data_IF_618894535246
#
_entry.id   IF_618894535246
#
_cell.length_a   1.000
_cell.length_b   1.000
_cell.length_c   1.000
_cell.angle_alpha   90.00
_cell.angle_beta   90.00
_cell.angle_gamma   90.00
#
_symmetry.space_group_name_H-M   'P 1'
#
loop_
_entity.id
_entity.type
_entity.pdbx_description
1 polymer ?
#
# COMPACT_ATOMS: atom_id res chain seq x y z
N UNK A 1 -4.98 31.20 1.09
CA UNK A 1 -5.99 30.86 1.54
C UNK A 1 -6.35 29.15 0.99
N UNK A 2 -5.71 28.18 1.82
CA UNK A 2 -5.68 26.77 1.90
C UNK A 2 -6.88 26.23 2.00
N UNK A 3 -7.39 25.50 0.75
CA UNK A 3 -8.59 24.73 0.77
C UNK A 3 -8.36 23.49 1.23
N UNK A 4 -8.87 23.74 2.51
CA UNK A 4 -9.38 22.21 3.19
C UNK A 4 -10.73 21.23 2.12
N UNK A 5 -9.85 20.25 1.26
CA UNK A 5 -10.37 20.19 0.92
C UNK A 5 -11.00 18.57 1.35
N UNK A 6 -11.67 18.46 2.37
CA UNK A 6 -12.17 17.27 2.86
C UNK A 6 -13.39 16.99 1.95
N UNK A 7 -12.81 15.86 1.19
CA UNK A 7 -13.61 14.77 0.01
C UNK A 7 -13.97 13.84 0.76
N UNK A 8 -14.99 13.79 1.31
CA UNK A 8 -16.04 12.49 2.09
C UNK A 8 -16.25 11.88 0.68
N UNK A 9 -15.90 10.93 -0.35
CA UNK A 9 -16.23 10.27 -1.32
C UNK A 9 -17.24 9.70 -0.95
N UNK A 10 -18.41 9.49 -0.58
CA UNK A 10 -19.52 8.31 -0.92
C UNK A 10 -19.06 7.87 -1.92
N UNK A 11 -18.82 6.72 -2.10
CA UNK A 11 -18.77 5.75 -3.40
C UNK A 11 -19.54 4.54 -3.07
N UNK A 12 -20.86 5.03 -3.97
CA UNK A 12 -22.09 4.16 -4.43
C UNK A 12 -21.37 3.37 -4.97
N UNK A 13 -21.07 2.09 -4.57
CA UNK A 13 -21.27 0.49 -5.92
C UNK A 13 -21.49 1.29 -7.05
N UNK A 14 -19.93 1.04 -7.79
CA UNK A 14 -19.68 0.90 -9.17
C UNK A 14 -18.27 0.69 -9.40
N UNK A 15 -18.21 -0.24 -10.22
CA UNK A 15 -16.39 -0.68 -10.99
C UNK A 15 -15.82 0.63 -11.52
N UNK A 16 -16.92 1.51 -12.33
CA UNK A 16 -15.97 3.25 -12.71
C UNK A 16 -15.62 3.55 -11.82
N UNK A 17 -15.83 3.87 -10.43
CA UNK A 17 -15.27 4.75 -9.39
C UNK A 17 -13.65 3.93 -9.39
N UNK A 18 -13.10 3.28 -9.02
CA UNK A 18 -12.28 2.68 -8.49
C UNK A 18 -11.09 3.38 -10.44
N UNK A 19 -11.55 3.34 -11.12
CA UNK A 19 -10.44 3.46 -12.11
C UNK A 19 -10.14 4.98 -12.21
N UNK A 20 -11.08 6.28 -12.34
CA UNK A 20 -11.31 7.88 -11.42
C UNK A 20 -10.13 7.98 -10.60
N UNK A 21 -10.34 6.67 -9.46
CA UNK A 21 -9.79 7.64 -7.89
C UNK A 21 -8.45 6.89 -8.00
N UNK A 22 -7.65 5.77 -8.90
CA UNK A 22 -6.31 6.02 -9.30
C UNK A 22 -5.85 7.25 -9.85
N UNK A 23 -6.38 7.27 -10.80
CA UNK A 23 -5.82 8.34 -12.06
C UNK A 23 -5.58 9.76 -11.20
N UNK A 24 -6.41 10.09 -10.43
CA UNK A 24 -6.16 11.27 -9.65
C UNK A 24 -4.90 11.21 -8.63
N UNK A 25 -4.80 9.72 -7.88
CA UNK A 25 -3.66 9.41 -7.14
C UNK A 25 -2.39 9.49 -7.89
N UNK A 26 -2.65 8.94 -9.13
CA UNK A 26 -1.46 8.87 -9.87
C UNK A 26 -0.68 10.27 -10.38
N UNK A 27 -2.17 11.08 -10.70
CA UNK A 27 -1.59 12.07 -11.32
C UNK A 27 -0.78 13.43 -10.11
N UNK A 28 -1.63 13.04 -8.72
CA UNK A 28 -1.32 13.73 -7.85
C UNK A 28 0.08 13.46 -7.26
N UNK A 29 0.64 11.77 -7.30
CA UNK A 29 1.95 11.79 -7.55
C UNK A 29 2.83 12.19 -8.15
N UNK A 30 2.46 12.65 -9.41
CA UNK A 30 3.08 12.66 -10.50
C UNK A 30 3.72 14.35 -10.46
N UNK A 31 2.47 15.17 -10.10
CA UNK A 31 2.64 16.29 -9.57
C UNK A 31 3.28 16.94 -8.95
N UNK A 32 3.15 16.25 -7.31
CA UNK A 32 3.96 16.83 -6.67
C UNK A 32 4.86 16.63 -6.49
N UNK A 33 5.67 15.15 -7.24
CA UNK A 33 7.09 15.50 -7.01
C UNK A 33 7.55 15.96 -7.69
N UNK A 34 7.53 16.79 -9.24
CA UNK A 34 7.82 18.02 -9.55
C UNK A 34 7.83 19.42 -8.95
N UNK A 35 7.12 19.09 -8.06
CA UNK A 35 6.71 20.61 -7.13
C UNK A 35 7.53 20.62 -5.72
N UNK A 36 9.24 20.35 -5.44
CA UNK A 36 9.34 20.34 -3.96
C UNK A 36 8.72 21.24 -2.68
N UNK A 37 8.68 22.26 -3.63
CA UNK A 37 8.11 23.77 -2.46
C UNK A 37 6.57 23.10 -2.04
N UNK A 38 6.22 23.19 -2.57
CA UNK A 38 4.48 22.22 -2.32
C UNK A 38 4.26 21.76 -1.14
N UNK A 39 5.19 20.39 -1.53
CA UNK A 39 5.60 19.18 -0.58
C UNK A 39 5.94 19.87 0.62
N UNK A 40 7.45 21.01 1.11
CA UNK A 40 7.89 21.35 2.03
C UNK A 40 6.59 22.43 2.41
N UNK A 41 5.96 22.89 2.41
CA UNK A 41 4.58 23.71 2.83
C UNK A 41 3.85 22.55 4.12
N UNK A 42 3.58 21.27 3.38
CA UNK A 42 2.95 20.40 3.99
C UNK A 42 4.14 19.94 5.49
N UNK A 43 5.54 19.60 5.26
CA UNK A 43 5.86 18.53 5.74
C UNK A 43 6.92 19.43 6.84
N UNK A 44 7.27 20.93 5.87
CA UNK A 44 7.39 22.27 7.00
C UNK A 44 7.12 22.31 7.91
N UNK A 45 5.68 22.52 8.30
CA UNK A 45 4.31 23.28 8.61
C UNK A 45 3.51 22.00 9.20
N UNK A 46 4.17 21.04 9.70
CA UNK A 46 3.07 20.03 10.34
C UNK A 46 2.24 20.09 11.32
N UNK A 47 3.05 20.63 12.45
CA UNK A 47 2.49 21.02 13.23
C UNK A 47 1.60 22.25 13.42
N UNK A 48 1.84 23.35 12.35
CA UNK A 48 0.24 23.89 12.31
C UNK A 48 -0.80 23.59 11.43
N UNK A 49 -0.40 22.39 10.62
CA UNK A 49 -1.35 21.76 9.86
C UNK A 49 -1.77 20.31 10.93
N UNK A 50 -1.72 19.63 11.60
CA UNK A 50 -1.86 18.72 12.56
C UNK A 50 -1.47 17.58 12.14
N UNK A 51 -0.97 17.51 11.03
CA UNK A 51 -0.15 16.66 10.48
C UNK A 51 1.38 15.91 11.67
N UNK A 52 1.04 14.21 11.77
CA UNK A 52 2.95 13.58 12.17
C UNK A 52 2.31 12.52 11.39
N UNK A 53 3.82 11.91 12.38
CA UNK A 53 3.54 10.36 12.39
C UNK A 53 2.85 9.87 13.50
N UNK A 54 2.34 8.41 13.45
CA UNK A 54 2.20 7.23 14.33
C UNK A 54 3.16 7.43 15.08
N UNK A 55 4.05 7.63 16.68
CA UNK A 55 4.90 6.48 17.08
C UNK A 55 4.76 4.91 17.17
N UNK A 56 3.48 4.60 16.77
CA UNK A 56 3.43 3.11 16.91
C UNK A 56 2.51 3.18 14.94
N UNK A 57 2.91 2.06 14.20
CA UNK A 57 2.60 1.92 12.83
C UNK A 57 0.91 1.75 12.83
N UNK A 58 0.98 0.75 13.72
CA UNK A 58 -0.30 0.12 13.78
C UNK A 58 -1.61 1.29 14.01
N UNK A 59 -1.53 2.29 14.69
CA UNK A 59 -2.24 3.03 15.03
C UNK A 59 -3.13 3.74 14.10
N UNK A 60 -2.26 3.63 12.61
CA UNK A 60 -3.17 4.04 11.34
C UNK A 60 -4.41 2.82 11.12
N UNK A 61 -4.47 1.62 11.50
CA UNK A 61 -5.43 0.81 11.32
C UNK A 61 -6.45 0.21 12.51
N UNK A 62 -6.29 1.48 13.83
CA UNK A 62 -6.79 1.13 15.14
C UNK A 62 -7.86 1.84 14.88
N UNK A 63 -9.62 1.77 15.04
CA UNK A 63 -11.01 2.45 14.60
C UNK A 63 -10.87 3.70 15.50
N UNK A 64 -9.98 3.68 16.72
CA UNK A 64 -9.96 4.81 17.47
C UNK A 64 -9.24 5.79 16.85
N UNK A 65 -8.27 5.60 16.11
CA UNK A 65 -6.82 6.31 15.66
C UNK A 65 -7.14 6.64 14.09
N UNK A 66 -7.23 5.33 13.93
CA UNK A 66 -6.80 5.62 12.10
C UNK A 66 -7.37 7.06 11.55
N UNK A 67 -8.26 7.71 12.01
CA UNK A 67 -8.85 9.11 11.44
C UNK A 67 -8.01 10.27 11.68
N UNK A 68 -6.25 9.82 12.49
CA UNK A 68 -5.44 10.45 13.36
C UNK A 68 -4.87 11.57 12.33
N UNK A 69 -3.50 12.08 13.09
CA UNK A 69 -2.19 12.87 13.07
C UNK A 69 -2.07 12.43 11.29
N UNK A 70 -2.05 10.67 11.01
CA UNK A 70 -1.13 10.56 9.92
C UNK A 70 -2.23 10.63 8.69
N UNK A 71 -3.20 10.66 9.21
CA UNK A 71 -4.50 9.87 7.90
C UNK A 71 -5.00 11.90 7.01
N UNK A 72 -4.58 11.71 5.84
CA UNK A 72 -4.47 12.96 4.93
C UNK A 72 -5.82 12.94 4.31
N UNK A 73 -5.92 11.83 3.79
CA UNK A 73 -7.13 11.10 2.56
C UNK A 73 -7.68 10.12 2.81
N UNK A 74 -8.54 9.62 3.39
CA UNK A 74 -9.20 8.33 3.55
C UNK A 74 -10.79 8.35 2.87
N UNK A 75 -11.07 6.64 2.87
CA UNK A 75 -12.37 6.71 3.14
C UNK A 75 -13.24 5.98 4.41
N UNK A 76 -13.84 6.78 4.57
CA UNK A 76 -14.49 5.80 6.27
C UNK A 76 -15.55 4.88 5.96
N UNK A 77 -15.47 4.13 6.47
CA UNK A 77 -16.08 2.68 6.78
C UNK A 77 -16.64 2.56 7.48
N UNK A 78 -17.80 2.30 8.16
CA UNK A 78 -19.05 1.86 9.76
C UNK A 78 -19.77 0.43 9.52
N UNK A 79 -19.64 -0.21 10.33
CA UNK A 79 -20.67 -1.62 10.61
C UNK A 79 -22.07 -1.19 9.87
N UNK A 80 -22.55 -2.33 9.72
CA UNK A 80 -24.14 -2.29 8.62
C UNK A 80 -25.13 -1.69 9.90
N UNK A 81 -25.87 -0.84 9.20
CA UNK A 81 -26.00 -0.73 7.42
C UNK A 81 -25.42 0.35 6.88
N UNK A 82 -24.22 0.45 7.38
CA UNK A 82 -23.39 1.53 6.36
C UNK A 82 -22.78 0.61 5.99
N UNK A 83 -21.71 1.23 4.60
CA UNK A 83 -20.56 0.37 3.86
C UNK A 83 -19.83 0.36 4.94
N UNK A 84 -19.14 -1.14 4.50
CA UNK A 84 -18.32 -1.48 5.28
C UNK A 84 -16.85 -1.72 4.24
N UNK A 85 -15.56 -2.12 4.59
CA UNK A 85 -14.49 -2.33 4.26
C UNK A 85 -14.46 -3.76 4.26
N UNK A 86 -13.97 -4.81 2.80
CA UNK A 86 -14.16 -5.79 2.35
C UNK A 86 -12.52 -6.54 2.61
N UNK A 87 -11.57 -5.94 2.61
CA UNK A 87 -10.21 -6.27 2.92
C UNK A 87 -9.62 -7.24 3.54
N UNK A 88 -10.00 -7.20 4.69
CA UNK A 88 -10.22 -8.30 6.07
C UNK A 88 -10.58 -9.95 5.08
N UNK A 89 -11.85 -9.68 4.80
CA UNK A 89 -12.33 -10.45 3.90
C UNK A 89 -11.13 -11.13 2.70
N UNK A 90 -11.06 -10.14 2.09
CA UNK A 90 -10.07 -11.00 0.74
C UNK A 90 -8.65 -11.26 1.33
N UNK A 91 -8.06 -10.48 2.28
CA UNK A 91 -6.59 -10.77 2.89
C UNK A 91 -6.86 -11.93 4.32
N UNK A 92 -7.61 -12.56 4.45
CA UNK A 92 -8.33 -13.47 5.48
C UNK A 92 -7.94 -15.32 5.11
N UNK A 93 -7.07 -15.55 6.26
CA UNK A 93 -7.24 -16.87 5.92
C UNK A 93 -8.13 -18.22 5.43
N UNK A 94 -8.53 -18.60 4.08
CA UNK A 94 -8.91 -19.72 3.61
C UNK A 94 -8.43 -21.06 3.63
N UNK A 95 -7.57 -20.82 2.84
CA UNK A 95 -6.51 -22.24 2.55
C UNK A 95 -5.42 -22.16 3.15
N UNK A 96 -4.50 -21.53 3.48
CA UNK A 96 -3.69 -21.52 4.29
C UNK A 96 -3.61 -22.36 6.13
N UNK A 97 -4.60 -22.12 6.60
CA UNK A 97 -4.77 -22.57 8.05
C UNK A 97 -5.52 -24.11 7.98
N UNK A 98 -5.09 -25.06 8.08
CA UNK A 98 -5.77 -26.34 8.90
C UNK A 98 -7.01 -26.11 9.57
N UNK A 99 -8.44 -26.35 8.87
CA UNK A 99 -9.50 -25.83 9.46
C UNK A 99 -10.06 -24.74 9.14
N UNK A 100 -10.94 -24.23 10.04
CA UNK A 100 -11.80 -23.25 10.08
C UNK A 100 -11.52 -22.15 11.41
N UNK A 101 -11.44 -20.95 11.06
CA UNK A 101 -11.18 -20.13 11.80
C UNK A 101 -12.51 -19.39 12.67
N UNK A 102 -13.39 -20.48 12.12
CA UNK A 102 -15.07 -20.05 12.62
C UNK A 102 -15.61 -18.88 12.51
N UNK A 103 -14.74 -17.71 11.19
CA UNK A 103 -15.05 -16.56 10.67
C UNK A 103 -15.40 -17.21 9.55
N UNK A 104 -16.94 -16.62 9.05
CA UNK A 104 -17.62 -16.84 7.66
C UNK A 104 -16.54 -15.38 6.29
N UNK A 105 -16.79 -15.26 5.66
CA UNK A 105 -16.38 -14.67 4.30
C UNK A 105 -14.97 -14.51 4.14
N UNK A 106 -14.21 -14.99 4.80
CA UNK A 106 -12.80 -15.00 4.30
C UNK A 106 -12.37 -15.58 3.35
N UNK A 107 -11.75 -14.99 2.12
CA UNK A 107 -11.36 -15.87 0.86
C UNK A 107 -9.98 -15.51 0.35
N UNK A 108 -9.33 -15.30 1.17
CA UNK A 108 -7.86 -15.21 0.49
C UNK A 108 -6.90 -14.97 -0.74
N UNK A 109 -7.75 -14.12 -1.28
CA UNK A 109 -7.23 -13.53 -2.81
C UNK A 109 -6.43 -12.32 -2.58
N UNK A 110 -6.40 -11.44 -1.96
CA UNK A 110 -5.05 -10.28 -1.82
C UNK A 110 -4.03 -10.39 -0.49
N UNK A 111 -3.24 -11.46 -1.26
CA UNK A 111 -2.01 -11.89 0.08
C UNK A 111 -0.83 -11.03 -0.24
N UNK A 112 0.07 -11.25 0.80
CA UNK A 112 1.65 -10.55 0.00
C UNK A 112 1.90 -11.74 -0.57
N UNK A 113 3.21 -11.20 -1.49
CA UNK A 113 4.11 -12.38 -1.57
C UNK A 113 5.39 -12.85 -0.59
N UNK A 114 5.46 -14.02 -0.66
CA UNK A 114 6.69 -14.26 0.36
C UNK A 114 8.15 -13.52 0.24
N UNK A 115 8.50 -12.96 -1.02
CA UNK A 115 9.28 -12.05 -1.25
C UNK A 115 9.35 -10.84 -0.37
N UNK A 116 8.04 -10.35 -0.72
CA UNK A 116 7.91 -8.94 0.67
C UNK A 116 7.79 -9.29 1.83
N UNK A 117 7.82 -10.43 2.49
CA UNK A 117 7.64 -10.60 4.05
C UNK A 117 9.19 -11.22 4.49
N UNK A 118 10.36 -11.42 3.45
CA UNK A 118 11.86 -12.06 3.49
C UNK A 118 12.21 -10.58 3.24
N UNK A 119 11.74 -9.21 2.69
CA UNK A 119 12.33 -8.32 2.91
C UNK A 119 12.52 -7.06 3.82
N UNK A 120 11.81 -7.39 4.81
CA UNK A 120 11.04 -7.00 6.09
C UNK A 120 12.03 -7.50 7.24
N UNK A 121 13.50 -6.21 7.93
CA UNK A 121 14.37 -6.75 8.83
C UNK A 121 13.77 -7.26 9.89
N UNK A 122 13.67 -8.40 10.90
CA UNK A 122 13.26 -8.71 12.05
C UNK A 122 12.60 -7.51 12.50
N UNK A 123 13.87 -6.85 12.98
CA UNK A 123 13.94 -5.47 14.06
C UNK A 123 12.29 -4.53 12.98
N UNK A 124 12.31 -4.36 12.06
CA UNK A 124 10.86 -3.49 11.65
C UNK A 124 9.52 -3.68 12.04
N UNK A 125 9.38 -2.92 13.00
CA UNK A 125 7.93 -2.98 13.76
C UNK A 125 6.74 -3.07 12.77
N UNK A 126 6.82 -2.80 11.78
CA UNK A 126 5.75 -2.45 10.60
C UNK A 126 5.29 -3.86 10.40
N UNK A 127 6.56 -4.95 10.18
CA UNK A 127 5.85 -6.34 10.37
C UNK A 127 5.37 -6.98 10.45
N UNK A 128 5.16 -6.63 11.92
CA UNK A 128 4.00 -7.13 12.85
C UNK A 128 2.80 -6.54 12.63
N UNK A 129 2.70 -5.48 11.85
CA UNK A 129 1.28 -4.88 11.31
C UNK A 129 0.66 -5.33 10.06
N UNK A 130 2.09 -5.41 8.98
CA UNK A 130 1.85 -6.22 7.46
C UNK A 130 1.51 -7.06 7.62
N UNK A 131 2.02 -7.86 8.40
CA UNK A 131 2.19 -9.52 8.54
C UNK A 131 1.18 -10.63 9.49
N UNK A 132 0.32 -10.83 9.27
CA UNK A 132 -0.36 -11.80 10.37
C UNK A 132 -0.27 -13.51 9.88
N UNK A 133 0.68 -14.35 10.41
CA UNK A 133 0.52 -15.95 10.81
C UNK A 133 0.37 -16.89 11.47
N UNK A 134 -0.35 -16.16 12.34
CA UNK A 134 -1.14 -16.70 13.50
C UNK A 134 -2.69 -16.25 13.58
N UNK A 135 -3.82 -17.06 14.03
CA UNK A 135 -4.81 -16.41 14.10
C UNK A 135 -5.64 -17.12 15.37
N UNK A 136 -6.41 -16.57 15.91
CA UNK A 136 -7.29 -16.61 17.28
C UNK A 136 -8.80 -17.29 16.48
N UNK A 137 -9.35 -18.79 17.11
CA UNK A 137 -10.18 -19.32 16.17
C UNK A 137 -11.19 -18.60 17.14
N UNK A 138 -12.69 -17.84 16.46
CA UNK A 138 -13.34 -16.97 17.41
C UNK A 138 -14.32 -17.57 18.21
N UNK A 139 -13.91 -19.47 18.57
CA UNK A 139 -14.97 -19.59 19.30
C UNK A 139 -14.27 -20.03 20.60
N UNK A 140 -13.14 -20.76 20.04
CA UNK A 140 -12.16 -21.37 20.97
C UNK A 140 -10.97 -20.85 21.27
N UNK A 141 -10.61 -20.41 21.11
CA UNK A 141 -9.26 -19.13 21.22
C UNK A 141 -8.74 -20.19 20.30
N UNK A 142 -8.49 -20.96 20.53
CA UNK A 142 -6.70 -22.02 19.80
C UNK A 142 -6.28 -21.49 18.74
N UNK A 143 -5.06 -20.98 18.69
CA UNK A 143 -4.23 -20.42 17.96
C UNK A 143 -3.80 -21.51 16.69
N UNK A 144 -4.24 -20.78 15.19
CA UNK A 144 -3.70 -21.64 14.19
C UNK A 144 -2.97 -21.09 13.89
N UNK A 145 -2.22 -21.85 12.98
CA UNK A 145 -0.73 -20.85 12.44
C UNK A 145 -1.34 -21.04 10.54
N UNK A 146 -1.22 -19.81 10.03
CA UNK A 146 -0.99 -20.02 8.37
C UNK A 146 0.10 -20.51 7.85
N UNK A 147 -0.24 -21.60 6.74
CA UNK A 147 1.20 -21.74 5.95
C UNK A 147 1.88 -20.77 5.31
N UNK A 148 1.39 -19.39 5.00
CA UNK A 148 1.60 -18.47 4.49
C UNK A 148 1.26 -17.06 5.34
N UNK A 149 2.51 -15.98 4.86
CA UNK A 149 2.26 -14.73 5.56
C UNK A 149 0.84 -14.31 4.85
N UNK A 150 -0.37 -13.39 5.58
CA UNK A 150 -1.30 -13.14 5.12
C UNK A 150 -1.54 -11.62 5.96
N UNK A 151 -2.05 -10.95 5.15
CA UNK A 151 -2.69 -9.10 5.62
C UNK A 151 -2.64 -9.43 6.88
N UNK A 152 -1.66 -8.14 7.37
CA UNK A 152 -2.45 -7.79 9.05
C UNK A 152 -2.93 -6.75 9.30
N UNK A 153 -2.76 -5.87 7.98
CA UNK A 153 -3.20 -3.99 7.87
C UNK A 153 -5.04 -4.07 8.64
N UNK A 154 -5.77 -4.58 7.65
CA UNK A 154 -7.18 -4.96 8.02
C UNK A 154 -7.78 -5.48 9.24
N UNK A 155 -6.98 -6.19 9.66
CA UNK A 155 -7.58 -7.66 10.17
C UNK A 155 -8.07 -6.97 12.07
N UNK A 156 -9.29 -7.26 12.25
CA UNK A 156 -9.95 -7.32 13.18
C UNK A 156 -10.65 -8.38 13.81
N UNK A 157 -9.56 -8.53 15.28
CA UNK A 157 -10.13 -9.45 16.19
C UNK A 157 -11.65 -9.59 16.60
N UNK A 158 -12.31 -10.79 16.79
CA UNK A 158 -13.66 -10.88 17.59
C UNK A 158 -15.18 -10.73 16.27
N UNK A 159 -14.33 -10.03 15.00
CA UNK A 159 -15.74 -10.35 13.78
C UNK A 159 -15.64 -11.85 13.70
N UNK A 160 -17.17 -11.91 13.37
CA UNK A 160 -18.10 -13.16 13.28
C UNK A 160 -17.35 -13.35 11.10
N UNK A 161 -17.55 -12.17 10.66
CA UNK A 161 -17.59 -12.70 8.91
C UNK A 161 -16.39 -11.28 8.59
N UNK A 162 -15.43 -11.39 7.80
CA UNK A 162 -14.53 -10.46 7.31
C UNK A 162 -14.84 -9.77 6.38
N UNK A 163 -16.06 -9.85 6.03
CA UNK A 163 -16.89 -8.87 4.93
C UNK A 163 -17.45 -7.74 5.81
N UNK A 164 -17.07 -7.52 7.21
CA UNK A 164 -17.90 -6.55 7.82
C UNK A 164 -16.62 -5.93 8.64
N UNK A 165 -15.40 -5.91 7.95
CA UNK A 165 -14.55 -4.82 8.56
C UNK A 165 -15.09 -3.45 8.17
N UNK A 166 -14.65 -2.86 9.55
CA UNK A 166 -15.17 -1.12 9.47
C UNK A 166 -13.76 -0.50 9.60
N UNK A 167 -12.50 -0.38 9.57
CA UNK A 167 -11.22 0.39 9.15
C UNK A 167 -11.27 0.67 7.89
N UNK A 168 -10.87 1.87 8.14
CA UNK A 168 -10.75 3.17 6.95
C UNK A 168 -9.72 2.48 6.01
N UNK A 169 -10.03 2.96 4.73
CA UNK A 169 -9.18 2.71 3.89
C UNK A 169 -8.59 4.19 3.30
N UNK A 170 -7.07 3.91 3.79
CA UNK A 170 -6.26 5.35 3.76
C UNK A 170 -5.61 5.01 2.13
N UNK A 171 -6.20 6.65 1.58
CA UNK A 171 -5.67 6.67 0.32
C UNK A 171 -4.36 7.58 0.21
N UNK A 172 -4.12 8.58 1.24
CA UNK A 172 -3.33 9.09 1.29
C UNK A 172 -2.78 9.06 3.03
N UNK A 173 -1.61 8.52 3.31
CA UNK A 173 -0.95 9.14 4.99
C UNK A 173 -0.08 10.23 4.76
N UNK A 174 0.35 10.52 5.66
CA UNK A 174 1.40 11.66 5.84
C UNK A 174 3.06 11.08 5.47
N UNK A 175 2.93 9.95 6.02
CA UNK A 175 4.23 8.82 5.44
C UNK A 175 4.35 9.43 4.31
N UNK A 176 3.44 9.28 3.23
CA UNK A 176 3.42 9.36 1.69
C UNK A 176 3.86 10.94 1.59
N UNK A 177 3.32 11.91 2.00
CA UNK A 177 3.91 13.11 2.07
C UNK A 177 5.33 13.14 1.91
N UNK A 178 6.42 12.70 3.25
CA UNK A 178 7.20 13.04 3.94
C UNK A 178 7.95 12.34 2.44
N UNK A 179 7.74 10.72 2.15
CA UNK A 179 7.78 10.19 1.39
C UNK A 179 8.87 10.77 -0.52
N UNK A 180 7.12 11.57 -0.87
CA UNK A 180 7.40 12.21 -1.98
C UNK A 180 8.32 13.69 -1.79
N UNK A 181 7.90 14.25 -0.68
CA UNK A 181 9.11 15.57 -0.41
C UNK A 181 10.59 14.72 -0.53
N UNK A 182 10.84 13.62 0.25
CA UNK A 182 12.28 13.05 0.01
C UNK A 182 12.62 12.60 -1.05
N UNK A 183 12.08 12.15 -2.32
CA UNK A 183 12.06 12.00 -3.59
C UNK A 183 12.32 12.68 -4.33
N UNK A 184 11.13 13.95 -4.15
CA UNK A 184 11.68 15.79 -5.25
C UNK A 184 12.79 16.32 -4.49
N UNK A 185 13.18 15.93 -3.07
CA UNK A 185 14.40 16.96 -2.78
C UNK A 185 15.74 16.18 -3.31
N UNK A 186 15.79 14.76 -3.39
CA UNK A 186 16.77 14.10 -4.11
C UNK A 186 16.88 14.60 -5.44
N UNK A 187 16.02 14.68 -6.23
CA UNK A 187 16.20 14.83 -7.60
C UNK A 187 16.25 16.79 -7.91
N UNK A 188 16.19 17.26 -7.04
CA UNK A 188 16.89 18.67 -6.88
C UNK A 188 18.01 18.81 -6.43
N UNK A 189 19.06 17.82 -5.96
CA UNK A 189 20.17 17.74 -5.32
C UNK A 189 20.30 18.36 -3.74
N UNK A 190 19.49 18.52 -3.57
CA UNK A 190 18.77 18.12 -1.50
C UNK A 190 19.56 17.26 -0.70
N UNK A 191 20.12 16.11 -0.99
CA UNK A 191 20.43 15.00 -0.88
C UNK A 191 20.60 14.86 0.89
N UNK A 192 21.35 15.95 1.62
CA UNK A 192 21.32 15.86 2.81
C UNK A 192 19.60 15.81 3.22
N UNK A 193 18.78 16.62 3.16
CA UNK A 193 17.50 16.82 3.63
C UNK A 193 16.69 15.34 2.84
N UNK A 194 16.97 15.51 2.03
CA UNK A 194 15.86 13.73 1.21
C UNK A 194 16.34 12.81 2.36
N UNK A 195 17.58 12.47 2.68
CA UNK A 195 18.15 11.98 3.47
C UNK A 195 17.58 11.61 4.51
N UNK A 196 17.11 13.31 5.42
CA UNK A 196 17.01 13.08 6.71
C UNK A 196 14.96 12.81 6.64
N UNK A 197 13.92 13.21 5.17
CA UNK A 197 13.00 12.62 5.53
C UNK A 197 12.81 11.45 5.49
N UNK A 198 13.84 10.59 4.21
CA UNK A 198 13.59 8.69 4.43
C UNK A 198 13.87 8.53 5.46
N UNK A 199 15.19 9.40 6.59
CA UNK A 199 15.59 8.46 7.77
C UNK A 199 13.97 8.65 8.89
N UNK A 200 13.24 9.42 8.95
CA UNK A 200 12.09 9.76 9.87
C UNK A 200 11.20 8.72 9.20
N UNK A 201 11.08 8.01 8.74
CA UNK A 201 9.77 7.02 8.10
C UNK A 201 10.87 5.63 8.98
N UNK A 202 11.93 5.19 8.84
CA UNK A 202 12.57 4.40 9.06
C UNK A 202 13.25 4.58 10.52
N UNK A 203 13.37 6.02 11.33
CA UNK A 203 13.57 6.15 12.63
C UNK A 203 11.97 5.40 13.59
N UNK A 204 10.89 5.51 12.70
CA UNK A 204 9.27 5.65 13.22
C UNK A 204 9.23 3.25 12.89
N UNK A 205 10.44 3.13 12.14
CA UNK A 205 9.72 1.53 11.61
C UNK A 205 11.30 0.51 12.46
N UNK A 206 12.05 1.55 12.95
CA UNK A 206 12.75 0.74 13.86
C UNK A 206 12.69 1.18 15.61
N UNK A 207 11.89 1.83 15.57
CA UNK A 207 12.13 2.56 17.01
C UNK A 207 13.14 3.85 17.57
N UNK A 208 14.45 3.67 16.75
CA UNK A 208 15.56 4.33 16.55
C UNK A 208 16.07 4.28 15.20
N UNK A 209 17.42 5.04 15.54
CA UNK A 209 18.27 5.11 14.12
C UNK A 209 18.98 3.95 13.60
N UNK A 210 18.51 3.01 14.21
CA UNK A 210 19.40 2.00 14.17
C UNK A 210 19.35 1.48 12.39
N UNK A 211 18.24 1.87 11.92
CA UNK A 211 17.47 1.68 10.94
C UNK A 211 18.21 2.18 9.68
N UNK A 212 18.46 3.58 10.06
CA UNK A 212 18.63 5.01 8.97
C UNK A 212 19.89 4.48 8.32
N UNK A 213 19.55 4.78 6.88
CA UNK A 213 20.28 4.78 5.84
C UNK A 213 21.53 5.80 6.14
N UNK A 214 22.84 5.64 5.46
CA UNK A 214 23.94 6.60 5.12
C UNK A 214 24.06 7.50 3.94
N UNK A 215 24.37 8.86 4.16
CA UNK A 215 24.68 9.41 2.52
C UNK A 215 25.07 8.26 1.17
N UNK A 216 24.29 8.45 0.13
CA UNK A 216 24.45 7.84 -0.72
C UNK A 216 24.19 8.85 -2.35
N UNK A 217 24.55 8.42 -3.28
CA UNK A 217 24.14 8.71 -4.51
C UNK A 217 22.51 9.03 -4.30
N UNK A 218 22.78 9.39 -5.91
CA UNK A 218 21.41 10.23 -6.07
C UNK A 218 20.50 8.80 -6.57
N UNK A 219 21.01 8.02 -7.51
CA UNK A 219 20.86 6.82 -7.70
C UNK A 219 20.33 5.67 -6.83
N UNK A 220 21.20 5.71 -6.08
CA UNK A 220 21.55 4.48 -4.52
C UNK A 220 20.25 5.05 -3.88
N UNK A 221 19.66 6.56 -3.79
CA UNK A 221 18.94 7.16 -2.91
C UNK A 221 17.10 6.85 -4.28
N UNK A 222 17.04 6.78 -5.37
CA UNK A 222 16.00 6.39 -6.01
C UNK A 222 15.50 4.81 -6.12
N UNK A 223 16.75 4.09 -5.69
CA UNK A 223 16.26 2.77 -5.42
C UNK A 223 15.82 2.38 -3.59
N UNK A 224 16.88 3.33 -3.22
CA UNK A 224 16.00 3.09 -1.51
C UNK A 224 14.80 3.54 -1.10
N UNK A 225 14.51 4.56 -1.31
CA UNK A 225 13.25 5.34 -1.42
C UNK A 225 12.15 4.51 -2.77
N UNK A 226 12.21 4.00 -3.05
CA UNK A 226 11.22 3.07 -3.78
C UNK A 226 11.10 1.97 -2.92
N UNK A 227 12.17 1.59 -2.42
CA UNK A 227 12.16 0.16 -1.74
C UNK A 227 11.00 0.45 -0.31
N UNK A 228 11.95 1.46 0.54
CA UNK A 228 10.80 1.96 1.47
C UNK A 228 9.58 2.18 1.69
N UNK A 229 9.09 2.95 0.14
CA UNK A 229 7.71 2.86 0.11
C UNK A 229 7.30 1.57 -0.59
N UNK A 230 8.03 0.38 -0.53
CA UNK A 230 7.27 -0.92 -0.75
C UNK A 230 7.52 -1.24 0.40
N UNK A 231 8.20 -1.06 1.38
CA UNK A 231 7.66 -1.40 3.05
C UNK A 231 6.79 -0.36 3.85
N UNK A 232 6.22 0.44 3.37
CA UNK A 232 5.26 1.12 4.52
C UNK A 232 4.21 1.16 3.80
N UNK A 233 3.92 0.71 2.21
CA UNK A 233 2.20 0.83 1.79
C UNK A 233 1.96 -0.86 1.10
N UNK A 234 2.05 -1.97 2.20
CA UNK A 234 1.88 -3.09 1.40
C UNK A 234 0.33 -2.61 1.69
N UNK A 235 -0.79 -3.17 1.18
CA UNK A 235 -2.09 -3.49 0.75
C UNK A 235 -2.46 -1.62 0.39
N UNK A 236 -1.92 -0.81 0.26
CA UNK A 236 -2.68 0.88 0.12
C UNK A 236 -2.38 0.74 -1.39
N UNK A 237 -2.54 0.35 -2.29
CA UNK A 237 -2.44 0.56 -4.01
C UNK A 237 -1.60 1.03 -4.25
N UNK A 238 -0.57 1.65 -3.56
CA UNK A 238 0.64 2.70 -4.43
C UNK A 238 1.52 1.57 -5.51
N UNK A 239 1.95 1.02 -4.89
CA UNK A 239 3.35 -0.13 -5.87
C UNK A 239 2.80 -0.09 -6.96
N UNK A 240 1.90 -0.52 -7.77
CA UNK A 240 1.43 -0.44 -8.95
C UNK A 240 1.87 1.02 -9.75
N UNK A 241 1.51 2.22 -9.05
CA UNK A 241 1.98 3.73 -9.44
C UNK A 241 3.22 3.60 -9.45
N UNK A 242 3.92 3.30 -8.07
CA UNK A 242 5.33 3.17 -8.20
C UNK A 242 5.98 2.70 -9.48
N UNK A 243 5.61 1.64 -9.48
CA UNK A 243 6.86 1.02 -10.76
C UNK A 243 6.40 1.41 -12.09
N UNK A 244 5.29 1.91 -12.14
CA UNK A 244 4.73 2.47 -13.68
C UNK A 244 5.51 3.40 -14.09
N UNK A 245 5.00 4.97 -12.78
CA UNK A 245 5.96 6.14 -13.06
C UNK A 245 7.43 5.87 -12.95
N UNK A 246 8.52 5.13 -12.28
CA UNK A 246 9.70 4.78 -12.77
C UNK A 246 10.05 4.43 -13.39
N UNK A 247 9.14 3.09 -14.21
CA UNK A 247 9.58 2.93 -15.73
C UNK A 247 10.58 1.42 -15.15
N UNK A 248 9.92 1.46 -13.87
CA UNK A 248 10.46 -0.36 -13.38
C UNK A 248 9.31 -1.48 -13.25
N UNK A 249 8.44 -1.06 -13.95
CA UNK A 249 7.37 -2.55 -13.58
C UNK A 249 8.03 -3.47 -14.12
N UNK A 250 8.19 -3.72 -15.78
CA UNK A 250 8.41 -4.87 -16.10
C UNK A 250 10.06 -5.76 -15.54
N UNK A 251 10.85 -4.73 -15.19
CA UNK A 251 11.85 -5.50 -14.56
C UNK A 251 11.92 -5.96 -13.38
N UNK A 252 10.94 -5.55 -12.57
CA UNK A 252 10.45 -5.63 -11.24
C UNK A 252 9.56 -7.05 -11.57
N UNK A 253 8.66 -7.23 -12.61
CA UNK A 253 7.63 -8.48 -12.35
C UNK A 253 8.97 -9.61 -13.21
N UNK A 254 9.70 -9.15 -13.56
CA UNK A 254 10.83 -10.36 -14.15
C UNK A 254 11.38 -11.06 -13.21
N UNK A 255 11.87 -10.02 -11.93
CA UNK A 255 12.90 -10.23 -10.75
C UNK A 255 11.97 -10.77 -9.61
N UNK A 256 10.66 -10.94 -9.33
CA UNK A 256 10.05 -11.42 -8.61
C UNK A 256 10.15 -13.06 -9.33
N UNK A 257 9.59 -12.85 -10.35
CA UNK A 257 9.18 -14.12 -11.18
C UNK A 257 10.65 -15.03 -11.09
N UNK A 258 11.61 -14.42 -11.03
CA UNK A 258 12.71 -15.49 -10.79
C UNK A 258 13.31 -15.91 -9.52
N UNK A 259 12.50 -15.01 -8.20
CA UNK A 259 12.23 -15.12 -6.53
C UNK A 259 11.61 -16.40 -6.80
N UNK A 260 10.66 -16.43 -7.04
CA UNK A 260 9.21 -17.11 -6.91
C UNK A 260 10.10 -18.44 -7.41
N UNK A 261 10.85 -18.79 -8.43
CA UNK A 261 10.85 -20.21 -9.51
C UNK A 261 12.33 -20.34 -8.79
N UNK A 262 12.93 -19.76 -7.89
CA UNK A 262 13.61 -20.33 -6.64
C UNK A 262 13.01 -20.87 -5.41
N UNK A 263 11.96 -20.34 -4.85
CA UNK A 263 11.31 -20.19 -3.70
C UNK A 263 10.52 -21.76 -3.75
N UNK A 264 9.71 -21.69 -4.51
CA UNK A 264 8.02 -22.30 -4.83
C UNK A 264 8.31 -23.94 -5.92
N UNK A 265 9.93 -24.66 -5.85
CA UNK A 265 10.00 -25.65 -6.27
C UNK A 265 9.12 -25.76 -7.71
N UNK A 266 8.65 -25.25 -7.94
CA UNK A 266 7.35 -25.28 -9.13
C UNK A 266 7.60 -24.23 -10.07
N UNK A 267 7.06 -24.64 -11.53
CA UNK A 267 7.34 -23.83 -12.91
C UNK A 267 6.81 -22.55 -12.48
N UNK A 268 6.79 -21.81 -11.56
CA UNK A 268 6.00 -20.25 -11.81
C UNK A 268 6.97 -19.15 -12.69
N UNK A 269 7.29 -19.21 -13.42
CA UNK A 269 8.11 -18.76 -14.46
C UNK A 269 6.81 -18.02 -15.39
N UNK A 270 5.79 -18.24 -15.18
CA UNK A 270 4.73 -17.81 -16.11
C UNK A 270 4.67 -15.99 -16.38
N UNK A 271 5.16 -15.73 -15.26
CA UNK A 271 4.89 -14.20 -14.86
C UNK A 271 5.80 -13.71 -15.94
N UNK A 272 7.24 -13.83 -15.94
CA UNK A 272 8.20 -13.17 -16.37
C UNK A 272 8.18 -13.54 -17.90
N UNK A 273 7.25 -14.94 -18.11
CA UNK A 273 7.31 -14.94 -19.54
C UNK A 273 6.21 -14.48 -20.34
N UNK A 274 4.61 -14.33 -20.15
CA UNK A 274 3.90 -13.39 -20.00
C UNK A 274 3.80 -12.15 -19.91
N UNK A 275 4.64 -11.47 -19.18
CA UNK A 275 4.11 -10.05 -19.46
C UNK A 275 5.37 -8.98 -20.43
N UNK A 276 4.83 -8.35 -20.95
CA UNK A 276 5.04 -7.45 -21.83
C UNK A 276 4.80 -5.83 -21.30
N UNK A 277 5.23 -5.01 -22.26
CA UNK A 277 5.55 -3.92 -22.12
C UNK A 277 4.29 -3.10 -22.15
N UNK A 278 3.42 -3.61 -23.56
CA UNK A 278 1.74 -2.86 -23.37
C UNK A 278 1.14 -2.88 -22.06
N UNK A 279 1.76 -4.00 -21.27
CA UNK A 279 1.14 -4.60 -20.06
C UNK A 279 1.06 -3.27 -18.66
N UNK A 280 2.00 -2.06 -19.07
CA UNK A 280 1.73 -1.15 -18.09
C UNK A 280 0.28 -0.24 -18.34
N UNK A 281 -0.04 -0.54 -19.14
CA UNK A 281 -1.49 0.30 -19.19
C UNK A 281 -2.51 -1.08 -19.42
N UNK A 282 -3.87 -0.30 -18.76
CA UNK A 282 -5.25 -1.61 -19.12
C UNK A 282 -5.28 -1.91 -20.06
N UNK A 283 -6.19 -3.07 -20.44
CA UNK A 283 -6.90 -2.46 -21.31
C UNK A 283 -8.20 -1.71 -21.35
N UNK A 284 -8.88 -1.06 -22.60
CA UNK A 284 -9.97 -0.51 -22.39
C UNK A 284 -10.92 -1.17 -22.16
N UNK A 285 -12.21 -1.53 -21.30
CA UNK A 285 -13.36 -2.73 -21.21
C UNK A 285 -13.90 -3.09 -22.99
N UNK A 286 -14.26 -3.63 -23.99
CA UNK A 286 -14.95 -3.89 -24.64
C UNK A 286 -16.37 -3.33 -24.77
N UNK A 287 -16.88 -2.96 -23.72
CA UNK A 287 -18.19 -2.49 -23.46
C UNK A 287 -18.23 -0.76 -23.44
N UNK A 288 -17.04 -0.30 -23.07
CA UNK A 288 -16.81 0.82 -23.14
C UNK A 288 -16.62 1.49 -25.18
N UNK A 289 -15.65 0.54 -25.49
CA UNK A 289 -15.11 0.88 -26.84
C UNK A 289 -16.50 0.51 -28.20
N UNK A 290 -17.28 -0.38 -27.37
CA UNK A 290 -19.02 -0.56 -28.29
C UNK A 290 -19.51 0.74 -28.28
N UNK A 291 -19.93 1.04 -26.79
CA UNK A 291 -20.47 2.65 -26.76
C UNK A 291 -19.55 3.98 -27.29
N UNK A 292 -18.58 3.84 -27.68
CA UNK A 292 -17.86 4.89 -27.92
C UNK A 292 -17.29 5.08 -29.05
N UNK A 293 -17.42 4.98 -29.99
CA UNK A 293 -16.55 4.76 -31.41
C UNK A 293 -15.62 4.80 -31.95
N UNK A 294 -15.12 6.23 -31.04
CA UNK A 294 -14.09 6.96 -31.12
C UNK A 294 -12.84 6.61 -30.58
N UNK A 295 -13.01 5.60 -29.48
CA UNK A 295 -12.28 4.96 -28.54
C UNK A 295 -11.51 3.50 -29.46
N UNK A 296 -9.99 4.10 -28.64
CA UNK A 296 -9.18 2.76 -29.70
C UNK A 296 -8.50 2.27 -28.42
N UNK A 297 -8.70 0.94 -28.75
CA UNK A 297 -7.78 -0.15 -27.72
C UNK A 297 -5.96 -0.35 -27.92
N UNK A 298 -5.71 0.65 -26.63
CA UNK A 298 -4.62 0.57 -25.96
C UNK A 298 -3.58 -0.86 -26.75
N UNK A 299 -2.29 -0.34 -27.55
CA UNK A 299 -1.76 -1.27 -28.62
C UNK A 299 -1.36 -2.35 -27.66
N UNK A 300 -1.59 -3.56 -27.91
CA UNK A 300 -1.08 -4.69 -27.73
C UNK A 300 -2.15 -5.79 -27.21
N UNK A 301 -3.12 -5.24 -27.09
CA UNK A 301 -4.96 -6.01 -26.75
C UNK A 301 -5.65 -6.00 -27.89
#
# INVERSE_FOLDING_TARGET
MVVYLFVVIQIYNKFSGFLLFFTIIYNLSLEMSDEPDKLAEVVEHESEYGFGLHKDYHANWLRDTEAGIEAVLYIEYKEPPFQHNGEMALAGPKYSIPGSLGISALNEADIPTQELYDQFDNRDLRKKTNFKTEFAHLKTGEILKSSIPLSGKFWVEGLETGDRCDVNMHIIRYADAILMYAEALNEVGKSTKALAMLNRIRERAFGDDSGNFKPMSKDEFRTAILNERRLEFPHEGHRWFDLVRTGTFIQRMKEHSAYEAKVAEANKTEIAQNIKEHMILMPIPQSEIDLNPNLVQNAGY
#
